data_IF_108367697793
#
_entry.id   IF_108367697793
#
_cell.length_a   1.000
_cell.length_b   1.000
_cell.length_c   1.000
_cell.angle_alpha   90.00
_cell.angle_beta   90.00
_cell.angle_gamma   90.00
#
_symmetry.space_group_name_H-M   'P 1'
#
loop_
_entity.id
_entity.type
_entity.pdbx_description
1 polymer ?
#
# COMPACT_ATOMS: atom_id res chain seq x y z
N UNK A 1 2.74 46.39 -6.06
CA UNK A 1 2.30 45.00 -7.48
C UNK A 1 0.78 45.75 -6.11
N UNK A 2 -0.82 45.69 -7.81
CA UNK A 2 -1.70 46.23 -7.44
C UNK A 2 -2.33 44.59 -6.53
N UNK A 3 -3.50 44.97 -5.39
CA UNK A 3 -4.25 44.26 -5.14
C UNK A 3 -4.40 42.69 -5.56
N UNK A 4 -4.88 42.62 -7.05
CA UNK A 4 -5.16 41.68 -7.73
C UNK A 4 -3.91 40.62 -7.86
N UNK A 5 -2.77 40.78 -8.04
CA UNK A 5 -1.60 40.64 -8.31
C UNK A 5 -1.12 40.04 -7.14
N UNK A 6 -1.23 40.60 -5.96
CA UNK A 6 -0.80 39.79 -4.85
C UNK A 6 -1.69 38.90 -4.73
N UNK A 7 -3.35 38.93 -4.75
CA UNK A 7 -4.36 37.62 -4.76
C UNK A 7 -3.69 36.57 -5.80
N UNK A 8 -3.67 36.84 -6.86
CA UNK A 8 -3.04 35.61 -8.11
C UNK A 8 -1.66 34.91 -6.93
N UNK A 9 -1.21 36.07 -7.12
CA UNK A 9 0.57 35.36 -6.31
C UNK A 9 0.23 34.58 -4.83
N UNK A 10 -0.13 35.00 -4.34
CA UNK A 10 -0.62 34.42 -2.68
C UNK A 10 -1.92 32.75 -3.07
N UNK A 11 -2.31 33.07 -4.14
CA UNK A 11 -3.33 31.93 -4.76
C UNK A 11 -2.35 31.14 -5.05
N UNK A 12 -1.14 30.86 -6.28
CA UNK A 12 -0.38 30.25 -6.91
C UNK A 12 0.19 29.76 -5.99
N UNK A 13 0.60 30.33 -4.80
CA UNK A 13 1.49 29.58 -3.79
C UNK A 13 0.84 28.66 -3.00
N UNK A 14 -0.34 29.16 -2.34
CA UNK A 14 -1.31 28.98 -1.43
C UNK A 14 -2.05 27.32 -2.33
N UNK A 15 -2.55 27.44 -3.19
CA UNK A 15 -3.97 27.04 -3.83
C UNK A 15 -5.23 27.72 -3.26
N UNK A 16 -5.04 28.22 -2.12
CA UNK A 16 -6.24 28.38 -1.38
C UNK A 16 -7.26 29.19 -2.22
N UNK A 17 -8.61 29.21 -1.94
CA UNK A 17 -9.75 30.18 -2.78
C UNK A 17 -9.68 31.49 -2.91
N UNK A 18 -9.64 32.48 -3.96
CA UNK A 18 -9.70 33.56 -3.98
C UNK A 18 -10.46 34.66 -3.09
N UNK A 19 -11.54 33.82 -2.53
CA UNK A 19 -12.30 34.95 -1.45
C UNK A 19 -11.18 35.07 0.13
N UNK A 20 -10.37 33.56 0.05
CA UNK A 20 -9.48 33.40 1.27
C UNK A 20 -8.08 34.24 0.96
N UNK A 21 -7.54 34.59 -0.02
CA UNK A 21 -6.47 34.84 -0.87
C UNK A 21 -6.44 36.49 -0.48
N UNK A 22 -7.96 36.70 -0.74
CA UNK A 22 -8.40 38.22 -0.70
C UNK A 22 -8.32 38.80 0.93
N UNK A 23 -9.46 37.92 1.92
CA UNK A 23 -9.18 38.08 3.18
C UNK A 23 -8.14 38.33 3.72
N UNK A 24 -7.20 37.32 3.64
CA UNK A 24 -5.43 37.04 4.29
C UNK A 24 -5.03 38.21 3.94
N UNK A 25 -5.03 38.51 2.51
CA UNK A 25 -4.52 39.73 2.80
C UNK A 25 -4.96 41.34 2.98
N UNK A 26 -6.26 41.14 3.34
CA UNK A 26 -6.63 42.58 3.86
C UNK A 26 -6.31 42.47 5.54
N UNK A 27 -6.18 41.43 5.79
CA UNK A 27 -6.05 41.21 7.36
C UNK A 27 -4.89 41.09 7.50
N UNK A 28 -3.73 40.89 6.76
CA UNK A 28 -2.14 41.18 6.84
C UNK A 28 -1.58 42.34 6.37
N UNK A 29 -2.70 43.25 5.83
CA UNK A 29 -2.42 44.64 5.22
C UNK A 29 -1.22 44.42 4.26
N UNK A 30 -1.61 43.75 3.26
CA UNK A 30 -0.97 42.94 2.25
C UNK A 30 0.41 42.23 2.42
N UNK A 31 0.77 42.36 3.12
CA UNK A 31 2.41 41.09 3.58
C UNK A 31 2.05 39.80 3.40
N UNK A 32 2.62 39.47 2.30
CA UNK A 32 2.39 37.78 1.69
C UNK A 32 2.67 36.86 2.69
N UNK A 33 3.78 37.34 3.50
CA UNK A 33 4.16 35.89 4.47
C UNK A 33 3.08 35.83 5.88
N UNK A 34 2.49 36.63 6.11
CA UNK A 34 1.88 37.08 7.45
C UNK A 34 0.36 36.02 6.79
N UNK A 35 0.27 36.63 5.29
CA UNK A 35 -1.11 36.47 4.86
C UNK A 35 -1.03 34.62 4.62
N UNK A 36 0.09 33.99 3.89
CA UNK A 36 0.62 32.53 4.29
C UNK A 36 0.13 32.13 5.30
N UNK A 37 0.77 32.63 6.66
CA UNK A 37 0.41 31.86 7.99
C UNK A 37 -0.75 32.22 8.29
N UNK A 38 -1.88 32.97 7.73
CA UNK A 38 -3.01 33.00 7.99
C UNK A 38 -4.01 32.16 7.74
N UNK A 39 -3.38 32.11 6.32
CA UNK A 39 -4.39 31.31 5.46
C UNK A 39 -3.70 29.49 5.44
N UNK A 40 -2.28 29.25 6.04
CA UNK A 40 -2.32 27.91 6.60
C UNK A 40 -2.87 27.52 7.87
N UNK A 41 -3.43 28.61 9.22
CA UNK A 41 -4.04 28.18 10.43
C UNK A 41 -5.10 27.96 9.96
N UNK A 42 -5.88 29.02 8.63
CA UNK A 42 -7.24 28.78 9.05
C UNK A 42 -8.20 27.03 8.13
N UNK A 43 -6.66 26.80 7.09
CA UNK A 43 -6.72 25.05 6.62
C UNK A 43 -7.02 24.34 7.64
N UNK A 44 -5.68 24.31 8.64
CA UNK A 44 -5.98 23.61 9.53
C UNK A 44 -6.71 23.55 10.69
N UNK A 45 -7.91 24.65 11.08
CA UNK A 45 -8.81 24.52 11.45
C UNK A 45 -10.20 23.89 10.43
N UNK A 46 -10.18 24.55 9.75
CA UNK A 46 -11.22 23.72 8.45
C UNK A 46 -10.67 22.09 8.52
N UNK A 47 -9.60 21.86 8.26
CA UNK A 47 -9.35 20.56 8.45
C UNK A 47 -9.46 19.37 9.51
N UNK A 48 -9.29 20.52 10.81
CA UNK A 48 -9.94 19.93 12.05
C UNK A 48 -11.48 19.42 11.99
N UNK A 49 -12.05 20.42 11.38
CA UNK A 49 -13.52 20.54 11.87
C UNK A 49 -14.14 19.50 10.43
N UNK A 50 -13.37 19.20 9.46
CA UNK A 50 -13.45 17.63 8.55
C UNK A 50 -13.32 16.39 8.88
N UNK A 51 -12.21 16.45 10.06
CA UNK A 51 -11.06 15.52 10.29
C UNK A 51 -12.49 14.12 10.75
N UNK A 52 -13.41 14.84 11.32
CA UNK A 52 -14.55 13.35 11.34
C UNK A 52 -15.36 12.72 10.47
N UNK A 53 -15.29 13.31 9.46
CA UNK A 53 -15.67 12.57 7.99
C UNK A 53 -15.08 11.43 7.38
N UNK A 54 -15.72 11.20 6.62
CA UNK A 54 -15.30 9.52 6.58
C UNK A 54 -14.94 9.74 5.35
N UNK A 55 -13.70 8.99 5.53
CA UNK A 55 -12.66 8.76 3.82
C UNK A 55 -12.78 7.27 3.59
N UNK A 56 -13.39 6.64 3.02
CA UNK A 56 -13.10 5.38 2.11
C UNK A 56 -12.77 5.56 1.18
N UNK A 57 -12.25 6.75 -0.12
CA UNK A 57 -12.02 6.44 -1.29
C UNK A 57 -10.06 6.84 -0.89
N UNK A 58 -9.85 7.06 -2.06
CA UNK A 58 -8.14 7.38 -2.04
C UNK A 58 -7.52 6.38 -2.79
N UNK A 59 -6.31 6.39 -2.68
CA UNK A 59 -5.23 4.81 -3.16
C UNK A 59 -4.15 4.57 -2.44
N UNK A 60 -3.58 3.31 -2.82
CA UNK A 60 -2.02 3.29 -2.63
C UNK A 60 -1.17 3.56 -3.46
N UNK A 61 -0.10 3.81 -3.01
CA UNK A 61 1.20 4.43 -3.50
C UNK A 61 2.39 3.56 -3.18
N UNK A 62 3.46 3.43 -4.01
CA UNK A 62 5.03 2.66 -3.97
C UNK A 62 5.86 3.26 -3.88
N UNK A 63 6.90 3.21 -3.15
CA UNK A 63 8.39 3.75 -3.84
C UNK A 63 9.44 3.62 -3.11
N UNK A 64 10.57 3.43 -3.58
CA UNK A 64 11.60 2.89 -3.26
C UNK A 64 13.22 4.24 -3.04
N UNK A 65 14.04 3.83 -2.52
CA UNK A 65 14.93 4.67 -1.92
C UNK A 65 15.93 4.08 -1.48
N UNK A 66 17.34 3.88 -2.13
CA UNK A 66 18.23 3.88 -1.63
C UNK A 66 18.10 2.09 -1.41
N UNK A 67 17.33 0.81 -1.81
CA UNK A 67 17.49 -0.32 -1.84
C UNK A 67 15.79 -0.52 -0.49
N UNK A 68 16.16 0.30 0.12
CA UNK A 68 14.17 0.29 0.73
C UNK A 68 13.30 0.35 -0.19
N UNK A 69 11.81 0.06 0.28
CA UNK A 69 11.04 0.36 -0.19
C UNK A 69 9.81 0.63 1.04
N UNK A 70 8.77 1.10 0.52
CA UNK A 70 7.43 1.60 1.51
C UNK A 70 6.43 1.78 0.62
N UNK A 71 5.16 1.15 0.86
CA UNK A 71 3.79 0.79 0.73
C UNK A 71 3.20 1.77 1.35
N UNK A 72 1.97 2.31 0.97
CA UNK A 72 0.91 3.04 1.79
C UNK A 72 -0.01 3.20 1.55
N UNK A 73 -1.34 3.81 2.55
CA UNK A 73 -2.59 4.15 1.88
C UNK A 73 -2.78 5.59 1.70
N UNK A 74 -3.05 6.11 1.04
CA UNK A 74 -3.73 7.65 1.39
C UNK A 74 -5.31 7.88 1.00
N UNK A 75 -6.29 7.98 2.08
CA UNK A 75 -7.78 7.95 1.97
C UNK A 75 -7.78 9.94 1.65
N UNK A 76 -9.00 9.76 0.95
CA UNK A 76 -10.09 10.86 0.93
C UNK A 76 -11.47 10.66 0.88
N UNK A 77 -12.14 11.73 1.01
CA UNK A 77 -13.90 11.70 1.09
C UNK A 77 -13.63 11.07 -0.10
N UNK A 78 -13.81 11.83 -1.72
CA UNK A 78 -14.21 10.86 -2.39
C UNK A 78 -13.67 10.43 -3.62
N UNK A 79 -14.20 9.87 -4.43
CA UNK A 79 -13.53 9.60 -5.67
C UNK A 79 -12.72 10.63 -6.95
N UNK A 80 -13.04 11.25 -6.80
CA UNK A 80 -12.90 12.84 -7.85
C UNK A 80 -12.06 13.37 -7.40
N UNK A 81 -11.27 13.05 -5.76
CA UNK A 81 -10.42 13.74 -5.56
C UNK A 81 -9.33 12.87 -5.42
N UNK A 82 -9.93 11.46 -5.25
CA UNK A 82 -8.67 10.26 -5.46
C UNK A 82 -7.84 10.07 -6.84
N UNK A 83 -8.40 10.94 -7.83
CA UNK A 83 -8.31 10.73 -9.24
C UNK A 83 -7.87 11.94 -9.80
N UNK A 84 -7.31 12.66 -9.28
CA UNK A 84 -6.46 14.03 -9.34
C UNK A 84 -4.99 14.20 -8.96
N UNK A 85 -4.41 14.48 -9.68
CA UNK A 85 -2.71 14.67 -10.05
C UNK A 85 -2.60 15.26 -8.68
N UNK A 86 -3.09 16.04 -8.46
CA UNK A 86 -2.31 16.53 -6.32
C UNK A 86 -2.63 15.41 -5.97
N UNK A 87 -3.58 14.94 -5.98
CA UNK A 87 -3.60 13.72 -4.81
C UNK A 87 -2.80 12.46 -4.86
N UNK A 88 -2.52 12.58 -5.98
CA UNK A 88 -1.52 11.20 -6.52
C UNK A 88 -0.09 11.88 -6.51
N UNK A 89 0.12 12.72 -6.60
CA UNK A 89 1.76 13.05 -6.32
C UNK A 89 1.69 13.57 -4.92
N UNK A 90 0.76 13.66 -4.20
CA UNK A 90 0.89 13.95 -2.47
C UNK A 90 1.16 12.56 -1.77
N UNK A 91 0.35 11.58 -2.57
CA UNK A 91 0.49 10.32 -1.89
C UNK A 91 1.82 9.68 -2.67
N UNK A 92 2.64 9.65 -3.96
CA UNK A 92 4.09 9.39 -3.97
C UNK A 92 5.15 9.95 -3.11
N UNK A 93 4.53 11.45 -2.81
CA UNK A 93 5.82 12.38 -2.13
C UNK A 93 5.92 11.34 -0.86
N UNK A 94 4.88 10.70 0.01
CA UNK A 94 4.84 10.38 1.68
C UNK A 94 5.27 8.67 1.42
N UNK A 95 5.06 7.83 0.11
CA UNK A 95 5.50 6.93 -0.11
C UNK A 95 6.85 7.10 -0.16
N UNK A 96 7.92 8.16 -0.88
CA UNK A 96 9.04 8.64 -0.94
C UNK A 96 9.84 8.89 0.20
N UNK A 97 8.91 9.30 0.95
CA UNK A 97 9.72 9.67 2.38
C UNK A 97 9.20 8.51 3.42
N UNK A 98 8.23 8.20 3.15
CA UNK A 98 8.64 6.83 3.97
C UNK A 98 9.42 5.18 3.49
N UNK A 99 10.46 5.69 2.29
CA UNK A 99 11.31 4.29 1.70
C UNK A 99 12.15 4.75 2.22
N UNK A 100 12.47 6.53 2.14
CA UNK A 100 13.51 7.31 2.85
C UNK A 100 13.77 7.30 4.73
N UNK A 101 12.90 6.62 5.11
CA UNK A 101 12.55 6.67 6.32
C UNK A 101 12.45 7.90 7.06
N UNK A 102 12.22 8.88 6.54
CA UNK A 102 11.47 10.04 7.24
C UNK A 102 10.14 10.59 7.72
N UNK A 103 9.18 9.42 7.08
CA UNK A 103 8.22 9.02 7.52
C UNK A 103 8.14 8.06 8.28
N UNK A 104 7.93 7.37 9.07
CA UNK A 104 7.69 5.90 9.83
C UNK A 104 6.45 5.69 10.31
N UNK A 105 5.74 6.61 11.11
CA UNK A 105 4.38 6.60 11.49
C UNK A 105 3.52 7.27 11.33
N UNK A 106 2.01 6.84 11.08
CA UNK A 106 1.10 7.63 10.55
C UNK A 106 0.85 8.79 11.17
N UNK A 107 1.34 9.47 12.35
CA UNK A 107 1.17 10.35 13.14
C UNK A 107 1.72 11.47 12.93
N UNK A 108 2.95 11.06 11.89
CA UNK A 108 3.86 11.83 11.55
C UNK A 108 3.89 12.23 10.24
N UNK A 109 2.55 12.03 9.35
CA UNK A 109 1.88 12.35 8.17
C UNK A 109 1.09 13.60 7.98
N UNK A 110 0.84 14.01 9.64
CA UNK A 110 -0.17 15.12 9.97
C UNK A 110 0.41 16.72 9.00
N UNK A 111 1.40 17.12 9.19
CA UNK A 111 2.22 17.73 8.70
C UNK A 111 2.50 18.41 7.42
N UNK A 112 2.57 16.90 6.71
CA UNK A 112 3.23 16.56 5.31
C UNK A 112 1.68 16.82 4.82
N UNK A 113 0.29 16.77 5.32
CA UNK A 113 -1.12 16.85 4.66
C UNK A 113 -1.61 18.08 4.66
N UNK A 114 -0.91 18.83 5.43
CA UNK A 114 -1.60 20.26 5.69
C UNK A 114 -1.49 21.41 4.39
N UNK A 115 -0.39 21.42 3.44
CA UNK A 115 -0.64 22.13 2.08
C UNK A 115 -1.96 21.93 1.22
N UNK A 116 -2.45 20.46 1.03
CA UNK A 116 -3.19 19.56 0.81
C UNK A 116 -4.62 20.16 1.35
N UNK A 117 -4.64 19.96 2.34
CA UNK A 117 -6.44 20.60 3.04
C UNK A 117 -6.87 21.23 2.41
N UNK A 118 -6.19 22.95 2.40
CA UNK A 118 -6.35 23.97 1.56
C UNK A 118 -6.70 23.92 0.04
N UNK A 119 -6.68 22.82 -0.64
CA UNK A 119 -6.23 22.41 -2.18
C UNK A 119 -7.51 21.80 -2.52
N UNK A 120 -7.33 20.38 -2.19
CA UNK A 120 -8.33 19.61 -1.92
C UNK A 120 -9.58 19.77 -1.32
N UNK A 121 -9.55 20.61 -0.10
CA UNK A 121 -10.74 21.12 0.63
C UNK A 121 -11.56 19.92 0.76
N UNK A 122 -10.66 18.68 0.52
CA UNK A 122 -11.50 17.37 2.10
C UNK A 122 -10.59 16.61 2.86
N UNK A 123 -11.37 16.25 3.70
CA UNK A 123 -10.67 15.28 4.64
C UNK A 123 -9.89 14.39 4.26
N UNK A 124 -8.46 14.20 4.70
CA UNK A 124 -7.49 13.43 4.50
C UNK A 124 -7.01 12.18 5.69
N UNK A 125 -6.86 11.27 5.43
CA UNK A 125 -6.46 10.45 6.40
C UNK A 125 -5.16 9.77 5.39
N UNK A 126 -4.10 10.16 6.44
CA UNK A 126 -2.96 9.06 5.82
C UNK A 126 -3.23 7.77 6.72
N UNK A 127 -3.38 6.34 6.24
CA UNK A 127 -4.07 5.29 6.94
C UNK A 127 -3.45 4.39 7.68
N UNK A 128 -2.06 3.80 6.77
CA UNK A 128 -1.24 2.87 7.02
C UNK A 128 0.19 3.52 6.23
N UNK A 129 0.79 2.63 6.51
CA UNK A 129 2.82 2.53 6.21
C UNK A 129 2.76 0.74 6.24
N UNK A 130 3.36 0.85 5.12
CA UNK A 130 4.65 -0.44 5.38
C UNK A 130 5.92 -0.50 4.67
N UNK A 131 6.84 -0.62 5.64
CA UNK A 131 8.84 0.04 4.99
C UNK A 131 9.28 -1.27 5.35
N UNK A 132 9.96 -1.38 4.09
CA UNK A 132 11.35 -2.55 3.95
C UNK A 132 12.55 -2.07 3.75
N UNK A 133 13.09 -1.91 4.82
CA UNK A 133 14.85 -1.83 5.11
C UNK A 133 15.59 -3.25 4.45
N UNK A 134 16.73 -3.45 3.55
CA UNK A 134 16.96 -4.70 3.21
C UNK A 134 17.64 -4.93 4.41
N UNK A 135 17.21 -6.71 4.15
CA UNK A 135 17.39 -7.61 5.53
C UNK A 135 18.81 -8.03 5.23
N UNK A 136 19.53 -7.72 4.26
CA UNK A 136 20.62 -8.36 3.69
C UNK A 136 20.72 -8.62 2.09
N UNK A 137 21.65 -9.47 1.56
CA UNK A 137 21.25 -9.54 -0.11
C UNK A 137 20.03 -9.83 -0.68
N UNK A 138 19.41 -9.14 -1.73
CA UNK A 138 18.17 -9.60 -2.15
C UNK A 138 17.72 -8.27 -2.66
N UNK A 139 16.23 -8.43 -2.99
CA UNK A 139 15.57 -7.67 -4.03
C UNK A 139 14.61 -6.81 -3.04
N UNK A 140 14.49 -5.83 -2.74
CA UNK A 140 12.43 -5.22 -2.74
C UNK A 140 12.38 -4.44 -3.52
N UNK A 141 11.04 -5.43 -3.95
CA UNK A 141 10.26 -4.52 -5.01
C UNK A 141 8.84 -4.77 -4.94
N UNK A 142 8.03 -3.68 -5.50
CA UNK A 142 6.44 -3.49 -5.21
C UNK A 142 5.76 -2.94 -6.57
N UNK A 143 4.47 -3.27 -6.69
CA UNK A 143 3.63 -2.81 -7.39
C UNK A 143 2.34 -2.19 -6.89
N UNK A 144 1.98 -1.43 -8.19
CA UNK A 144 0.78 -1.10 -7.88
C UNK A 144 -0.34 -1.37 -8.94
N UNK A 145 -1.46 -1.72 -9.13
CA UNK A 145 -2.43 -2.39 -10.06
C UNK A 145 -2.85 -1.24 -10.33
N UNK A 146 -3.81 -1.08 -11.40
CA UNK A 146 -3.89 -0.13 -11.80
C UNK A 146 -5.44 0.15 -11.40
N UNK A 147 -5.57 1.88 -11.15
CA UNK A 147 -6.20 2.52 -10.36
C UNK A 147 -6.08 2.92 -8.76
N UNK A 148 -5.09 2.24 -8.71
CA UNK A 148 -4.25 2.45 -7.22
C UNK A 148 -4.93 2.05 -6.35
N UNK A 149 -6.12 1.23 -6.22
CA UNK A 149 -7.00 0.23 -5.41
C UNK A 149 -6.33 -0.71 -4.57
N UNK A 150 -4.88 -1.24 -5.21
CA UNK A 150 -4.31 -2.23 -4.98
C UNK A 150 -2.71 -2.28 -4.91
N UNK A 151 -2.11 -2.71 -3.98
CA UNK A 151 -0.55 -3.16 -3.98
C UNK A 151 -0.28 -4.08 -3.70
N UNK A 152 1.32 -4.27 -3.79
CA UNK A 152 2.19 -5.12 -3.11
C UNK A 152 3.42 -4.63 -2.59
N UNK A 153 4.55 -5.02 -2.03
CA UNK A 153 5.43 -5.39 -1.67
C UNK A 153 6.21 -6.13 -1.43
N UNK A 154 7.44 -6.79 -1.87
CA UNK A 154 8.49 -7.99 -1.36
C UNK A 154 9.20 -7.89 -1.20
N UNK A 155 10.28 -8.48 -0.76
CA UNK A 155 11.56 -8.81 -0.41
C UNK A 155 11.87 -10.64 -0.28
N UNK A 156 13.29 -10.49 -1.73
CA UNK A 156 13.09 -11.38 -1.57
C UNK A 156 14.93 -11.53 -1.40
N UNK A 157 15.11 -13.23 -0.82
CA UNK A 157 16.64 -12.87 -0.55
C UNK A 157 17.54 -13.03 -1.91
N UNK A 158 18.64 -13.18 -1.85
CA UNK A 158 19.67 -13.68 -2.49
C UNK A 158 21.19 -14.55 -1.99
N UNK A 159 21.52 -15.21 -2.71
CA UNK A 159 22.73 -16.42 -1.96
C UNK A 159 23.68 -14.73 -1.94
N UNK A 160 24.46 -14.16 -2.82
CA UNK A 160 24.97 -12.78 -2.87
C UNK A 160 24.54 -11.22 -3.41
N UNK A 161 25.70 -10.55 -2.93
CA UNK A 161 25.34 -9.28 -3.43
C UNK A 161 25.51 -8.89 -4.73
N UNK A 162 26.23 -9.91 -6.16
CA UNK A 162 26.17 -10.19 -7.17
C UNK A 162 24.49 -10.28 -7.62
N UNK A 163 24.10 -12.02 -7.14
CA UNK A 163 22.80 -12.56 -6.99
C UNK A 163 21.99 -11.16 -7.18
N UNK A 164 21.89 -10.37 -5.85
CA UNK A 164 21.12 -9.63 -5.98
C UNK A 164 20.78 -8.36 -6.97
N UNK A 165 21.82 -7.68 -7.87
CA UNK A 165 21.39 -7.63 -8.95
C UNK A 165 21.02 -8.22 -9.98
N UNK A 166 21.08 -8.99 -9.92
CA UNK A 166 20.28 -10.43 -11.10
C UNK A 166 19.45 -9.30 -11.47
N UNK A 167 18.99 -9.29 -13.26
CA UNK A 167 17.87 -8.71 -13.75
C UNK A 167 16.62 -9.61 -13.80
N UNK A 168 17.07 -10.84 -13.56
CA UNK A 168 16.13 -12.25 -13.59
C UNK A 168 15.14 -12.16 -12.21
N UNK A 169 16.33 -11.67 -11.13
CA UNK A 169 16.00 -11.64 -9.47
C UNK A 169 14.80 -10.53 -9.50
N UNK A 170 15.00 -9.33 -10.18
CA UNK A 170 13.99 -8.45 -10.20
C UNK A 170 12.78 -8.77 -11.13
N UNK A 171 13.20 -9.93 -11.98
CA UNK A 171 11.69 -9.94 -12.37
C UNK A 171 10.80 -10.62 -11.57
N UNK A 172 11.77 -11.74 -11.22
CA UNK A 172 11.00 -12.35 -10.36
C UNK A 172 10.17 -11.35 -9.05
N UNK A 173 10.79 -10.64 -8.36
CA UNK A 173 10.22 -10.23 -7.50
C UNK A 173 9.05 -9.41 -7.86
N UNK A 174 9.25 -8.86 -9.48
CA UNK A 174 7.58 -8.01 -9.94
C UNK A 174 6.59 -8.88 -10.10
N UNK A 175 7.02 -9.98 -10.61
CA UNK A 175 5.69 -11.26 -11.38
C UNK A 175 5.20 -12.02 -9.63
N UNK A 176 6.10 -11.56 -8.23
CA UNK A 176 5.79 -12.43 -7.45
C UNK A 176 4.41 -11.35 -6.73
N UNK A 177 5.45 -10.16 -6.66
CA UNK A 177 4.09 -8.33 -6.59
C UNK A 177 2.41 -8.56 -7.42
N UNK A 178 2.46 -9.28 -8.80
CA UNK A 178 1.84 -9.08 -9.53
C UNK A 178 0.92 -11.08 -9.26
N UNK A 179 1.19 -11.77 -8.79
CA UNK A 179 0.77 -12.89 -7.66
C UNK A 179 0.16 -12.67 -6.59
N UNK A 180 0.68 -11.99 -5.21
CA UNK A 180 0.35 -11.31 -4.13
C UNK A 180 -1.07 -10.64 -4.78
N UNK A 181 -0.87 -9.66 -5.47
CA UNK A 181 -2.40 -8.82 -5.87
C UNK A 181 -3.57 -9.20 -6.41
N UNK A 182 -2.88 -10.24 -7.21
CA UNK A 182 -4.30 -11.48 -8.27
C UNK A 182 -4.56 -11.74 -7.30
N UNK A 183 -4.32 -13.03 -6.43
CA UNK A 183 -4.62 -14.03 -5.61
C UNK A 183 -4.82 -13.60 -4.41
N UNK A 184 -4.61 -12.55 -4.27
CA UNK A 184 -4.47 -11.54 -2.86
C UNK A 184 -3.99 -12.46 -1.59
N UNK A 185 -2.74 -12.64 -1.76
CA UNK A 185 -1.79 -13.95 -0.95
C UNK A 185 -2.26 -13.39 0.47
N UNK A 186 -2.13 -13.91 1.89
CA UNK A 186 -2.72 -12.95 3.36
C UNK A 186 -1.24 -13.16 4.42
N UNK A 187 -0.93 -14.88 3.74
CA UNK A 187 -0.35 -15.71 4.56
C UNK A 187 1.08 -15.78 3.80
N UNK A 188 2.45 -16.37 4.09
CA UNK A 188 3.59 -16.67 3.27
C UNK A 188 3.59 -18.13 3.02
N UNK A 189 3.06 -19.06 3.87
CA UNK A 189 3.51 -20.39 3.88
C UNK A 189 2.01 -20.97 4.97
N UNK A 190 1.56 -22.17 4.90
CA UNK A 190 0.88 -23.12 5.79
C UNK A 190 1.00 -22.26 7.57
N UNK A 191 2.92 -22.68 7.58
CA UNK A 191 2.94 -21.97 9.05
C UNK A 191 2.76 -20.68 9.58
N UNK A 192 2.85 -20.26 8.70
CA UNK A 192 2.07 -18.68 8.69
C UNK A 192 0.92 -18.38 9.18
N UNK A 193 -0.17 -19.38 9.35
CA UNK A 193 -1.58 -18.97 9.20
C UNK A 193 -1.91 -19.26 10.80
N UNK A 194 -2.45 -18.49 11.53
CA UNK A 194 -2.91 -18.33 12.63
C UNK A 194 -3.73 -19.74 13.08
N UNK A 195 -3.48 -20.45 13.66
CA UNK A 195 -4.85 -21.87 14.02
C UNK A 195 -5.93 -21.54 14.28
N UNK A 196 -6.65 -20.56 15.07
CA UNK A 196 -7.81 -19.86 14.76
C UNK A 196 -8.14 -19.65 13.75
N UNK A 197 -7.56 -19.36 12.48
CA UNK A 197 -8.36 -19.48 10.87
C UNK A 197 -8.08 -20.81 10.66
N UNK A 198 -7.10 -21.33 10.76
CA UNK A 198 -7.43 -22.83 10.19
C UNK A 198 -8.57 -23.87 11.00
N UNK A 199 -8.60 -23.57 12.34
CA UNK A 199 -9.76 -24.27 12.92
C UNK A 199 -11.32 -23.45 12.23
N UNK A 200 -11.16 -22.41 12.14
CA UNK A 200 -12.62 -21.86 11.75
C UNK A 200 -12.68 -22.38 10.03
N UNK A 201 -12.02 -22.19 9.46
CA UNK A 201 -12.03 -22.66 8.15
C UNK A 201 -12.29 -25.01 7.94
N UNK A 202 -11.45 -25.16 8.84
CA UNK A 202 -12.03 -26.23 8.93
C UNK A 202 -13.45 -26.90 9.64
N UNK A 203 -13.97 -26.55 10.58
CA UNK A 203 -15.28 -26.43 11.27
C UNK A 203 -16.10 -25.78 9.60
N UNK A 204 -16.12 -25.14 9.08
CA UNK A 204 -16.97 -24.63 7.77
C UNK A 204 -17.10 -25.70 6.77
N UNK A 205 -15.86 -26.45 6.52
CA UNK A 205 -15.70 -27.24 5.52
C UNK A 205 -16.10 -28.78 5.89
N UNK A 206 -16.23 -28.86 7.51
CA UNK A 206 -16.81 -29.86 8.13
C UNK A 206 -18.27 -29.74 7.94
N UNK A 207 -18.80 -28.96 8.44
CA UNK A 207 -20.24 -28.54 8.13
C UNK A 207 -20.83 -29.03 6.70
N UNK A 208 -19.78 -28.02 5.81
CA UNK A 208 -20.60 -28.50 3.98
C UNK A 208 -20.05 -29.98 3.81
N UNK A 209 -19.20 -30.42 4.04
CA UNK A 209 -19.09 -32.40 3.42
C UNK A 209 -19.70 -32.93 4.36
N UNK A 210 -20.46 -32.58 5.75
CA UNK A 210 -21.33 -33.46 6.25
C UNK A 210 -22.86 -33.37 5.57
N UNK A 211 -23.46 -32.10 5.27
CA UNK A 211 -24.23 -31.90 4.43
C UNK A 211 -24.40 -32.50 3.23
N UNK A 212 -22.63 -32.53 2.45
CA UNK A 212 -23.11 -33.08 1.07
C UNK A 212 -23.07 -34.91 1.62
N UNK A 213 -23.54 -35.20 2.80
CA UNK A 213 -24.18 -36.74 2.72
C UNK A 213 -22.81 -37.66 2.94
N UNK A 214 -21.55 -37.29 2.98
CA UNK A 214 -20.21 -37.85 2.83
C UNK A 214 -20.41 -38.92 4.02
N UNK A 215 -19.47 -40.35 4.29
CA UNK A 215 -19.22 -40.87 5.11
C UNK A 215 -18.53 -40.61 6.22
N UNK A 216 -19.09 -40.73 7.43
CA UNK A 216 -18.31 -39.83 8.46
C UNK A 216 -17.00 -39.84 8.71
N UNK A 217 -16.51 -41.29 8.68
CA UNK A 217 -15.06 -41.84 8.50
C UNK A 217 -14.35 -40.94 7.54
N UNK A 218 -15.02 -40.54 6.23
CA UNK A 218 -14.20 -40.10 5.52
C UNK A 218 -14.28 -38.67 4.98
N UNK A 219 -15.08 -37.79 5.86
CA UNK A 219 -14.88 -36.59 6.39
C UNK A 219 -13.52 -35.53 6.59
N UNK A 220 -12.96 -36.15 7.54
CA UNK A 220 -11.69 -35.67 8.20
C UNK A 220 -10.61 -35.72 6.76
N UNK A 221 -10.65 -36.62 5.99
CA UNK A 221 -9.57 -36.67 5.00
C UNK A 221 -9.82 -35.63 3.44
N UNK A 222 -11.39 -35.52 3.38
CA UNK A 222 -12.08 -34.75 2.57
C UNK A 222 -11.73 -33.45 2.55
N UNK A 223 -11.59 -32.86 4.31
CA UNK A 223 -11.28 -31.67 4.55
C UNK A 223 -9.85 -30.76 4.64
N UNK A 224 -9.27 -32.15 5.02
CA UNK A 224 -7.92 -31.89 4.84
C UNK A 224 -7.77 -31.37 3.64
N UNK A 225 -8.18 -32.60 2.57
CA UNK A 225 -7.94 -32.27 0.77
C UNK A 225 -8.52 -30.76 0.71
N UNK A 226 -9.85 -30.37 1.14
CA UNK A 226 -10.27 -28.76 0.84
C UNK A 226 -10.11 -27.69 1.28
N UNK A 227 -9.07 -27.82 2.87
CA UNK A 227 -8.18 -27.07 3.62
C UNK A 227 -7.08 -26.66 2.48
N UNK A 228 -6.14 -27.37 2.24
CA UNK A 228 -4.88 -27.72 1.07
C UNK A 228 -4.94 -27.35 -0.03
N UNK A 229 -6.68 -27.33 -1.16
CA UNK A 229 -6.96 -26.89 -2.43
C UNK A 229 -7.50 -25.58 -2.15
N UNK A 230 -8.43 -25.01 -1.44
CA UNK A 230 -9.45 -23.84 -1.12
C UNK A 230 -8.54 -22.84 -0.46
N UNK A 231 -8.01 -23.42 1.11
CA UNK A 231 -7.45 -22.60 1.65
C UNK A 231 -5.92 -22.04 1.58
N UNK A 232 -5.40 -23.05 1.63
CA UNK A 232 -4.07 -22.79 1.69
C UNK A 232 -3.31 -22.20 0.53
N UNK A 233 -3.92 -23.08 -0.85
CA UNK A 233 -3.42 -22.55 -2.08
C UNK A 233 -4.15 -21.29 -2.54
N UNK A 234 -5.42 -20.78 -1.91
CA UNK A 234 -5.95 -19.16 -1.75
C UNK A 234 -5.19 -18.46 -1.25
N UNK A 235 -4.50 -18.88 0.16
CA UNK A 235 -4.53 -17.39 0.86
C UNK A 235 -3.00 -17.60 1.19
N UNK A 236 -2.01 -18.74 1.18
CA UNK A 236 -0.40 -18.46 1.10
C UNK A 236 0.31 -18.87 -0.14
N UNK A 237 1.08 -17.98 -0.20
CA UNK A 237 1.75 -17.54 -1.26
C UNK A 237 2.72 -18.69 -2.13
N UNK A 238 3.38 -19.33 -0.97
CA UNK A 238 3.90 -20.29 -1.78
C UNK A 238 2.95 -21.44 -1.72
N UNK A 239 2.36 -21.79 -1.74
CA UNK A 239 1.03 -23.13 -2.33
C UNK A 239 0.19 -22.79 -2.95
N UNK A 240 0.72 -21.09 -3.46
CA UNK A 240 -0.64 -20.84 -4.88
C UNK A 240 0.24 -21.30 -6.07
N UNK A 241 -0.76 -21.46 -7.13
CA UNK A 241 -0.17 -21.50 -8.78
C UNK A 241 0.02 -20.01 -9.05
N UNK A 242 1.20 -20.09 -9.90
CA UNK A 242 1.81 -18.76 -10.85
C UNK A 242 0.40 -18.31 -11.55
N UNK A 243 0.06 -17.38 -11.61
CA UNK A 243 -1.00 -16.19 -11.92
C UNK A 243 -0.26 -16.20 -13.54
N UNK A 244 1.10 -16.50 -14.55
CA UNK A 244 1.27 -16.55 -15.46
C UNK A 244 0.61 -17.91 -16.32
N UNK A 245 0.72 -18.86 -15.51
CA UNK A 245 0.11 -20.63 -16.40
C UNK A 245 -0.90 -21.59 -15.56
N UNK A 246 -1.02 -20.71 -14.41
CA UNK A 246 -2.00 -21.82 -13.17
C UNK A 246 -1.60 -22.54 -12.86
N UNK A 247 -0.45 -23.44 -13.43
CA UNK A 247 0.14 -24.57 -13.29
C UNK A 247 1.59 -25.04 -12.69
N UNK A 248 2.40 -23.71 -12.56
CA UNK A 248 3.45 -23.72 -11.75
C UNK A 248 3.59 -23.42 -10.46
N UNK A 249 3.84 -24.45 -9.47
CA UNK A 249 3.88 -23.01 -7.90
C UNK A 249 5.07 -22.35 -7.62
N UNK A 250 4.35 -21.36 -7.09
CA UNK A 250 5.24 -20.18 -6.60
C UNK A 250 6.57 -20.70 -6.05
N UNK A 251 6.78 -21.51 -4.86
CA UNK A 251 7.79 -22.16 -4.54
C UNK A 251 8.81 -22.62 -5.68
N UNK A 252 8.12 -23.42 -6.84
CA UNK A 252 9.26 -23.66 -7.48
C UNK A 252 9.86 -22.28 -8.42
N UNK A 253 9.01 -21.24 -8.77
CA UNK A 253 9.58 -20.52 -9.24
C UNK A 253 10.73 -20.15 -8.54
N UNK A 254 10.77 -19.52 -7.05
CA UNK A 254 11.73 -19.45 -6.64
C UNK A 254 13.01 -20.59 -6.52
N UNK A 255 12.55 -21.84 -6.45
CA UNK A 255 13.66 -22.94 -6.13
C UNK A 255 14.42 -22.53 -7.82
N UNK A 256 13.78 -22.26 -8.68
CA UNK A 256 14.42 -22.41 -10.13
C UNK A 256 15.36 -21.01 -9.87
N UNK A 257 14.74 -20.00 -9.32
CA UNK A 257 15.62 -18.73 -9.52
C UNK A 257 16.98 -19.35 -8.35
N UNK A 258 16.33 -19.74 -7.57
CA UNK A 258 17.66 -20.14 -6.76
C UNK A 258 18.87 -20.84 -7.54
N UNK A 259 18.00 -22.26 -8.09
CA UNK A 259 18.94 -22.85 -9.03
C UNK A 259 20.34 -21.84 -10.08
N UNK A 260 19.52 -20.93 -10.51
CA UNK A 260 19.86 -19.73 -11.58
C UNK A 260 21.07 -19.07 -11.03
N UNK A 261 20.90 -18.20 -9.55
CA UNK A 261 21.51 -18.49 -8.77
C UNK A 261 22.88 -17.95 -7.88
N UNK A 262 23.00 -19.75 -8.07
CA UNK A 262 23.88 -20.39 -7.49
C UNK A 262 23.67 -20.60 -6.00
N UNK A 263 22.59 -20.64 -5.64
CA UNK A 263 22.19 -20.34 -4.06
C UNK A 263 20.65 -20.29 -3.54
N UNK A 264 20.16 -20.36 -2.20
CA UNK A 264 18.77 -20.01 -2.39
C UNK A 264 18.46 -19.09 -2.17
N UNK A 265 17.20 -18.57 -3.03
CA UNK A 265 16.21 -17.39 -3.26
C UNK A 265 15.12 -17.71 -2.37
N UNK A 266 14.40 -16.97 -1.58
CA UNK A 266 13.43 -17.44 -0.33
C UNK A 266 12.59 -15.83 0.01
N UNK A 267 11.43 -15.70 -0.18
CA UNK A 267 10.99 -14.68 0.40
C UNK A 267 10.98 -14.50 1.71
N UNK A 268 11.73 -13.14 1.93
CA UNK A 268 11.54 -13.02 3.31
C UNK A 268 10.27 -12.49 3.87
N UNK A 269 9.82 -11.41 3.45
CA UNK A 269 8.29 -10.61 3.95
C UNK A 269 7.73 -10.55 2.34
N UNK A 270 6.41 -10.19 2.74
CA UNK A 270 5.46 -9.63 1.75
C UNK A 270 4.35 -8.37 2.43
N UNK A 271 3.84 -7.62 1.94
CA UNK A 271 2.66 -6.92 2.24
C UNK A 271 1.92 -6.88 1.01
N UNK A 272 0.74 -6.78 1.38
CA UNK A 272 -0.33 -6.32 0.22
C UNK A 272 -1.30 -5.52 0.58
N UNK A 273 -1.23 -4.36 0.39
CA UNK A 273 -2.71 -3.43 0.54
C UNK A 273 -3.65 -3.86 -0.68
N UNK A 274 -5.11 -3.44 0.35
CA UNK A 274 -6.07 -2.94 -0.35
C UNK A 274 -6.69 -2.31 -0.15
N UNK A 275 -7.36 -0.88 -0.55
CA UNK A 275 -7.79 0.48 -0.63
C UNK A 275 -9.17 0.00 0.06
N UNK A 276 -9.66 0.33 1.68
CA UNK A 276 -10.47 0.26 2.62
C UNK A 276 -10.49 -1.16 3.52
N UNK A 277 -9.52 -2.42 3.21
CA UNK A 277 -8.97 -3.12 4.15
C UNK A 277 -8.54 -2.86 5.54
#
# INVERSE_FOLDING_TARGET
MELKELITELRSKTGAGMMDCKRALEESKGKLDEAVTLLRKKGLADAARRSARVTKEGLIAYAEHGGAGALIELNCETDFVAKTEEFSSLALTLARKAAEGSLRETSQALGLLEPAFAKLKENLSFRRLERFAPLGPGVIAGYVHHGSKKGAMIELSAPSPEAAKSEALGLLAKELNLQIVGFSAKYLDKAAVPEADVARERDIFTEVVRKEGKPEAAIPKIVEGKLNKLFFQASCLLEQMSVRDNKTPVANLLKDAGAKAGGPVTVRRFARFQLGE
#
